data_IF_400942381729
#
_entry.id   IF_400942381729
#
_cell.length_a   1.000
_cell.length_b   1.000
_cell.length_c   1.000
_cell.angle_alpha   90.00
_cell.angle_beta   90.00
_cell.angle_gamma   90.00
#
_symmetry.space_group_name_H-M   'P 1'
#
loop_
_entity.id
_entity.type
_entity.pdbx_description
1 polymer ?
#
# COMPACT_ATOMS: atom_id res chain seq x y z
N UNK A 1 -13.99 -14.97 -16.54
CA UNK A 1 -12.99 -16.21 -16.89
C UNK A 1 -12.06 -16.75 -16.04
N UNK A 2 -12.02 -17.73 -15.33
CA UNK A 2 -11.91 -18.67 -14.87
C UNK A 2 -10.31 -17.87 -14.16
N UNK A 3 -9.84 -16.82 -13.73
CA UNK A 3 -8.66 -16.56 -12.53
C UNK A 3 -8.03 -18.30 -11.92
N UNK A 4 -6.68 -18.38 -11.96
CA UNK A 4 -5.96 -19.21 -11.61
C UNK A 4 -5.04 -19.42 -10.71
N UNK A 5 -4.95 -18.02 -10.14
CA UNK A 5 -4.34 -17.71 -8.25
C UNK A 5 -5.62 -17.24 -7.52
N UNK A 6 -5.47 -17.14 -6.64
CA UNK A 6 -6.59 -16.78 -4.94
C UNK A 6 -6.99 -15.92 -4.98
N UNK A 7 -8.28 -15.06 -5.27
CA UNK A 7 -8.82 -13.26 -5.48
C UNK A 7 -8.95 -13.16 -4.09
N UNK A 8 -9.06 -14.21 -2.92
CA UNK A 8 -9.28 -14.08 -1.91
C UNK A 8 -8.03 -13.74 -0.78
N UNK A 9 -6.82 -14.25 -1.26
CA UNK A 9 -5.32 -14.01 -0.89
C UNK A 9 -4.81 -12.94 -1.35
N UNK A 10 -5.13 -12.64 -2.56
CA UNK A 10 -4.79 -11.40 -3.15
C UNK A 10 -5.35 -9.99 -2.40
N UNK A 11 -6.75 -10.01 -2.12
CA UNK A 11 -7.17 -9.25 -1.32
C UNK A 11 -6.86 -9.20 -0.07
N UNK A 12 -6.21 -10.38 0.72
CA UNK A 12 -6.03 -10.45 2.49
C UNK A 12 -4.28 -9.55 2.17
N UNK A 13 -3.66 -10.21 1.46
CA UNK A 13 -2.50 -9.85 1.35
C UNK A 13 -2.31 -8.04 0.85
N UNK A 14 -3.09 -7.46 0.45
CA UNK A 14 -3.39 -5.90 0.03
C UNK A 14 -4.05 -5.58 1.45
N UNK A 15 -4.56 -5.89 1.87
CA UNK A 15 -5.45 -5.64 3.34
C UNK A 15 -3.84 -5.77 4.67
N UNK A 16 -3.11 -6.39 4.45
CA UNK A 16 -1.36 -6.41 5.35
C UNK A 16 -0.67 -5.82 5.15
N UNK A 17 -0.73 -5.53 3.84
CA UNK A 17 0.33 -4.55 3.62
C UNK A 17 -0.20 -2.99 3.56
N UNK A 18 -1.15 -2.83 3.54
CA UNK A 18 -2.64 -1.09 3.42
C UNK A 18 -2.49 -1.05 5.36
N UNK A 19 -2.48 -2.42 6.15
CA UNK A 19 -2.22 -2.12 7.56
C UNK A 19 -0.93 -1.45 8.18
N UNK A 20 0.29 -2.09 7.09
CA UNK A 20 1.71 -1.38 7.57
C UNK A 20 1.59 -0.26 7.17
N UNK A 21 1.23 -0.33 5.39
CA UNK A 21 1.29 1.66 5.42
C UNK A 21 0.86 2.80 6.28
N UNK A 22 -0.50 2.34 7.05
CA UNK A 22 -1.06 2.77 7.48
C UNK A 22 -0.26 3.19 9.46
N UNK A 23 0.59 2.20 9.60
CA UNK A 23 1.31 2.57 10.73
C UNK A 23 2.47 3.45 10.41
N UNK A 24 2.70 3.67 9.28
CA UNK A 24 3.89 4.66 8.62
C UNK A 24 3.30 5.97 8.97
N UNK A 25 2.29 5.96 8.13
CA UNK A 25 1.77 7.24 8.18
C UNK A 25 2.04 8.48 9.34
N UNK A 26 2.09 8.18 10.46
CA UNK A 26 2.82 9.29 11.72
C UNK A 26 4.09 9.61 11.47
N UNK A 27 4.46 8.47 11.35
CA UNK A 27 6.05 8.56 11.40
C UNK A 27 6.54 9.14 9.87
N UNK A 28 6.04 9.24 8.77
CA UNK A 28 6.45 9.91 7.36
C UNK A 28 5.66 11.32 7.63
N UNK A 29 4.81 11.49 8.09
CA UNK A 29 4.38 13.26 8.67
C UNK A 29 5.22 13.60 9.29
N UNK A 30 5.85 13.07 10.15
CA UNK A 30 6.79 13.94 11.43
C UNK A 30 8.22 13.99 10.39
N UNK A 31 8.78 12.72 10.10
CA UNK A 31 9.90 13.13 8.71
C UNK A 31 9.69 14.37 7.61
N UNK A 32 8.23 14.87 7.79
CA UNK A 32 8.23 15.62 6.76
C UNK A 32 8.39 16.91 7.31
N UNK A 33 7.67 17.18 8.74
CA UNK A 33 8.00 18.33 9.42
C UNK A 33 9.35 18.24 9.86
N UNK A 34 10.18 17.15 10.16
CA UNK A 34 11.52 17.71 10.26
C UNK A 34 12.37 18.37 9.59
N UNK A 35 11.99 17.18 8.22
CA UNK A 35 12.72 18.10 7.00
C UNK A 35 12.21 19.44 6.87
N UNK A 36 11.26 19.92 6.57
CA UNK A 36 10.94 21.40 6.60
C UNK A 36 11.60 22.32 7.32
N UNK A 37 11.66 21.84 9.55
CA UNK A 37 12.36 22.18 9.98
C UNK A 37 13.57 22.39 9.44
N UNK A 38 14.35 21.65 9.08
CA UNK A 38 15.86 21.70 9.14
C UNK A 38 16.26 22.43 7.53
N UNK A 39 15.32 22.81 6.51
CA UNK A 39 15.13 23.89 5.48
C UNK A 39 15.56 25.61 6.50
N UNK A 40 14.65 25.49 7.56
CA UNK A 40 15.20 26.67 8.18
C UNK A 40 16.79 26.90 8.99
N UNK A 41 17.38 26.12 8.82
CA UNK A 41 18.29 26.19 9.98
C UNK A 41 19.61 27.38 8.68
N UNK A 42 20.06 28.54 9.59
CA UNK A 42 20.29 29.43 9.44
C UNK A 42 21.81 29.51 8.27
N UNK A 43 22.02 30.23 7.67
CA UNK A 43 23.33 30.24 6.58
C UNK A 43 23.24 28.63 6.10
N UNK A 44 22.40 27.83 5.58
CA UNK A 44 21.72 26.26 5.25
C UNK A 44 22.65 26.78 3.68
N UNK A 45 23.61 26.21 2.96
CA UNK A 45 23.81 25.97 1.96
C UNK A 45 22.83 25.66 0.88
N UNK A 46 23.18 26.30 -0.27
CA UNK A 46 21.57 25.90 -1.37
C UNK A 46 21.78 24.50 -2.13
N UNK A 47 22.77 23.64 -2.00
CA UNK A 47 22.93 22.37 -2.47
C UNK A 47 22.47 21.56 -1.22
N UNK A 48 22.83 21.70 0.24
CA UNK A 48 21.65 21.59 1.24
C UNK A 48 20.23 21.62 1.42
N UNK A 49 19.92 22.57 0.90
CA UNK A 49 18.50 22.69 0.23
C UNK A 49 17.67 21.60 -0.33
N UNK A 50 18.63 21.63 -1.49
CA UNK A 50 18.01 21.16 -2.65
C UNK A 50 18.24 19.55 -2.39
N UNK A 51 18.76 19.05 -1.00
CA UNK A 51 19.00 17.51 -0.70
C UNK A 51 17.67 17.03 -0.34
N UNK A 52 16.84 18.55 1.18
CA UNK A 52 16.16 18.35 1.44
C UNK A 52 15.31 18.33 0.63
N UNK A 53 14.73 19.02 -0.17
CA UNK A 53 13.68 19.34 -1.38
C UNK A 53 13.74 17.71 -2.09
N UNK A 54 14.55 16.86 -2.21
CA UNK A 54 14.95 15.37 -2.85
C UNK A 54 14.50 14.28 -1.48
N UNK A 55 14.55 14.83 -0.17
CA UNK A 55 13.96 13.75 0.57
C UNK A 55 12.53 14.06 0.56
N UNK A 56 12.05 15.38 0.55
CA UNK A 56 10.36 16.22 0.95
C UNK A 56 9.76 15.20 -0.18
N UNK A 57 10.23 15.26 -1.84
CA UNK A 57 9.62 14.96 -2.60
C UNK A 57 9.45 13.40 -2.33
N UNK A 58 10.59 12.27 -2.33
CA UNK A 58 10.77 11.36 -1.62
C UNK A 58 9.70 10.56 -0.86
N UNK A 59 9.68 11.50 0.00
CA UNK A 59 8.29 11.01 1.51
C UNK A 59 6.95 11.72 0.71
N UNK A 60 6.86 12.42 0.24
CA UNK A 60 5.64 12.85 -0.70
C UNK A 60 5.33 11.46 -1.46
N UNK A 61 6.18 10.65 -2.30
CA UNK A 61 5.74 9.75 -3.21
C UNK A 61 5.19 8.69 -2.31
N UNK A 62 5.61 8.77 -0.83
CA UNK A 62 4.95 7.30 -0.20
C UNK A 62 3.63 7.56 -0.16
N UNK A 63 2.82 8.74 -0.14
CA UNK A 63 1.73 8.85 0.12
C UNK A 63 0.26 8.77 -0.86
N UNK A 64 1.10 8.10 -2.24
CA UNK A 64 0.38 7.69 -3.62
C UNK A 64 0.31 5.72 -3.06
N UNK A 65 1.39 5.01 -1.71
CA UNK A 65 1.33 3.75 -1.71
C UNK A 65 -0.33 3.34 -1.53
N UNK A 66 -1.01 3.84 -0.68
CA UNK A 66 -2.26 3.75 -0.77
C UNK A 66 -2.63 3.19 -1.65
N UNK A 67 -3.16 4.35 -2.81
CA UNK A 67 -3.61 4.03 -4.12
C UNK A 67 -2.82 3.24 -4.71
N UNK A 68 -1.88 2.83 -4.94
CA UNK A 68 -1.37 1.84 -5.52
C UNK A 68 -2.19 0.49 -5.30
N UNK A 69 -1.71 0.27 -3.63
CA UNK A 69 -2.69 -0.92 -2.88
C UNK A 69 -4.22 -0.64 -3.33
N UNK A 70 -4.99 -0.09 -3.71
CA UNK A 70 -6.35 -0.12 -4.05
C UNK A 70 -6.12 -0.29 -5.70
N UNK A 71 -5.37 -0.24 -6.19
CA UNK A 71 -4.96 -0.51 -7.68
C UNK A 71 -5.22 -2.01 -8.03
N UNK A 72 -4.24 -2.84 -7.07
CA UNK A 72 -4.24 -4.31 -6.92
C UNK A 72 -6.04 -4.79 -6.57
N UNK A 73 -6.84 -4.22 -5.81
CA UNK A 73 -7.37 -4.96 -5.38
C UNK A 73 -8.93 -4.96 -6.64
N UNK A 74 -8.72 -3.37 -7.35
CA UNK A 74 -9.79 -2.74 -8.28
C UNK A 74 -9.39 -3.99 -9.76
N UNK A 75 -8.01 -4.31 -9.75
CA UNK A 75 -7.71 -5.26 -10.60
C UNK A 75 -7.95 -6.81 -10.89
N UNK A 76 -8.99 -7.19 -9.20
CA UNK A 76 -9.30 -8.30 -9.23
C UNK A 76 -10.70 -8.64 -9.80
N UNK A 77 -11.23 -9.16 -10.88
CA UNK A 77 -12.29 -9.61 -11.58
C UNK A 77 -13.24 -9.53 -10.58
N UNK A 78 -14.23 -8.56 -10.69
CA UNK A 78 -15.92 -8.41 -10.27
C UNK A 78 -16.38 -10.21 -9.95
N UNK A 79 -16.87 -10.47 -8.88
CA UNK A 79 -17.30 -12.02 -9.22
C UNK A 79 -16.31 -13.13 -8.35
N UNK A 80 -14.91 -12.32 -8.66
CA UNK A 80 -13.88 -13.75 -8.62
C UNK A 80 -13.91 -14.05 -6.96
N UNK A 81 -14.07 -12.98 -5.67
CA UNK A 81 -14.20 -13.42 -4.81
C UNK A 81 -15.05 -14.24 -4.23
N UNK A 82 -15.87 -14.05 -4.77
CA UNK A 82 -17.61 -15.00 -4.26
C UNK A 82 -17.71 -16.02 -5.21
N UNK A 83 -17.13 -16.21 -6.51
CA UNK A 83 -16.65 -17.43 -7.12
C UNK A 83 -15.74 -18.49 -6.14
N UNK A 84 -14.54 -17.67 -5.67
CA UNK A 84 -13.81 -18.27 -5.10
C UNK A 84 -14.30 -18.94 -3.59
N UNK A 85 -14.83 -18.45 -3.07
CA UNK A 85 -15.58 -18.81 -1.65
C UNK A 85 -16.66 -20.05 -1.69
N UNK A 86 -17.68 -19.70 -2.87
CA UNK A 86 -18.43 -20.95 -3.07
C UNK A 86 -17.72 -22.49 -3.73
N UNK A 87 -16.71 -22.16 -4.40
CA UNK A 87 -15.53 -23.55 -5.20
C UNK A 87 -14.96 -23.91 -3.46
N UNK A 88 -14.38 -23.14 -2.73
CA UNK A 88 -14.17 -23.32 -1.39
C UNK A 88 -15.33 -24.22 -0.29
N UNK A 89 -16.52 -23.43 -0.33
CA UNK A 89 -17.56 -24.40 0.35
C UNK A 89 -17.81 -25.61 -0.58
N UNK A 90 -17.84 -25.60 -1.28
CA UNK A 90 -18.64 -26.94 -2.34
C UNK A 90 -17.40 -28.03 -2.15
N UNK A 91 -16.30 -27.55 -2.39
CA UNK A 91 -14.62 -28.75 -2.18
C UNK A 91 -14.81 -29.49 -1.08
N UNK A 92 -15.18 -28.21 -0.33
CA UNK A 92 -14.98 -29.03 1.27
C UNK A 92 -15.86 -30.43 1.40
N UNK A 93 -17.42 -30.28 0.35
CA UNK A 93 -18.28 -31.04 1.31
C UNK A 93 -17.92 -32.44 0.03
N UNK A 94 -17.54 -31.88 -1.23
CA UNK A 94 -17.21 -33.24 -2.10
C UNK A 94 -15.94 -34.53 -1.81
N UNK A 95 -15.23 -33.91 -0.57
CA UNK A 95 -14.12 -34.88 -0.26
C UNK A 95 -14.47 -35.38 1.07
N UNK A 96 -16.11 -35.61 1.33
CA UNK A 96 -16.57 -36.59 2.14
C UNK A 96 -17.26 -37.44 1.60
N UNK A 97 -17.21 -37.43 0.38
CA UNK A 97 -17.84 -39.19 0.10
C UNK A 97 -16.80 -40.17 -0.67
#
# INVERSE_FOLDING_TARGET
MPIKWSAIKVSEAADEVEAQVSLADQFIAEAKAKAREAKQIPNLPQYMEQRFNRVLDQLHRMENIKEAIKSVREDIPDGAIEAEHERTKHGSTQSLM
#
